data_IF_381705981269
#
_entry.id   IF_381705981269
#
_cell.length_a   1.000
_cell.length_b   1.000
_cell.length_c   1.000
_cell.angle_alpha   90.00
_cell.angle_beta   90.00
_cell.angle_gamma   90.00
#
_symmetry.space_group_name_H-M   'P 1'
#
loop_
_entity.id
_entity.type
_entity.pdbx_description
1 polymer ?
#
# COMPACT_ATOMS: atom_id res chain seq x y z
N UNK A 1 2.02 16.72 -21.68
CA UNK A 1 0.72 17.06 -21.38
C UNK A 1 0.16 15.46 -20.52
N UNK A 2 -0.67 15.80 -19.08
CA UNK A 2 -0.57 14.51 -18.60
C UNK A 2 -1.64 14.06 -18.81
N UNK A 3 -1.60 12.42 -19.29
CA UNK A 3 -2.34 11.48 -19.48
C UNK A 3 -3.58 11.30 -18.30
N UNK A 4 -4.37 11.87 -18.52
CA UNK A 4 -5.73 11.73 -17.82
C UNK A 4 -6.01 10.14 -17.92
N UNK A 5 -6.50 9.97 -19.07
CA UNK A 5 -7.10 8.29 -19.43
C UNK A 5 -6.42 7.61 -18.88
N UNK A 6 -4.73 7.51 -18.89
CA UNK A 6 -4.06 6.30 -17.80
C UNK A 6 -4.46 6.18 -16.83
N UNK A 7 -4.70 7.45 -16.01
CA UNK A 7 -4.76 7.46 -14.18
C UNK A 7 -6.63 6.62 -13.74
N UNK A 8 -7.51 7.45 -15.05
CA UNK A 8 -9.13 7.30 -15.22
C UNK A 8 -8.97 5.35 -15.37
N UNK A 9 -7.92 4.79 -16.23
CA UNK A 9 -7.90 3.63 -16.55
C UNK A 9 -7.61 2.91 -15.05
N UNK A 10 -6.03 2.95 -14.50
CA UNK A 10 -5.42 2.48 -13.61
C UNK A 10 -6.55 2.46 -12.69
N UNK A 11 -7.26 3.96 -12.30
CA UNK A 11 -8.66 3.80 -11.05
C UNK A 11 -9.40 2.49 -11.39
N UNK A 12 -9.77 2.78 -12.35
CA UNK A 12 -10.93 1.84 -13.01
C UNK A 12 -10.81 0.11 -12.84
N UNK A 13 -9.52 0.40 -12.90
CA UNK A 13 -8.99 -1.27 -12.60
C UNK A 13 -9.07 -1.81 -11.26
N UNK A 14 -8.24 -0.81 -10.59
CA UNK A 14 -8.34 -0.75 -9.47
C UNK A 14 -9.88 -0.92 -8.68
N UNK A 15 -10.73 -0.22 -9.16
CA UNK A 15 -12.30 -0.29 -8.81
C UNK A 15 -12.54 -1.65 -9.12
N UNK A 16 -12.46 -2.25 -10.12
CA UNK A 16 -12.61 -3.59 -10.36
C UNK A 16 -12.50 -4.96 -9.66
N UNK A 17 -10.86 -4.48 -9.36
CA UNK A 17 -10.28 -5.69 -7.94
C UNK A 17 -10.76 -5.49 -6.94
N UNK A 18 -11.30 -4.25 -6.59
CA UNK A 18 -11.16 -3.94 -5.21
C UNK A 18 -12.79 -5.18 -5.32
N UNK A 19 -14.03 -4.76 -6.06
CA UNK A 19 -15.14 -5.23 -6.08
C UNK A 19 -14.64 -6.80 -6.48
N UNK A 20 -14.11 -7.30 -7.32
CA UNK A 20 -13.77 -9.23 -7.30
C UNK A 20 -13.22 -9.07 -5.54
N UNK A 21 -12.74 -8.73 -5.35
CA UNK A 21 -12.16 -9.07 -4.26
C UNK A 21 -13.10 -9.10 -2.65
N UNK A 22 -13.93 -8.28 -2.85
CA UNK A 22 -15.02 -7.80 -1.91
C UNK A 22 -16.07 -9.15 -2.64
N UNK A 23 -16.24 -9.07 -3.35
CA UNK A 23 -17.70 -10.14 -3.56
C UNK A 23 -17.00 -12.06 -3.62
N UNK A 24 -15.85 -11.60 -3.73
CA UNK A 24 -15.63 -13.23 -3.82
C UNK A 24 -14.86 -13.71 -1.86
N UNK A 25 -14.51 -12.20 -1.16
CA UNK A 25 -14.59 -12.66 0.01
C UNK A 25 -15.92 -12.72 0.64
N UNK A 26 -16.93 -12.24 0.28
CA UNK A 26 -17.89 -11.83 1.13
C UNK A 26 -18.83 -13.99 0.34
N UNK A 27 -18.45 -14.56 -0.76
CA UNK A 27 -18.64 -15.66 -1.03
C UNK A 27 -17.91 -16.73 -0.58
N UNK A 28 -17.00 -16.07 -0.07
CA UNK A 28 -16.07 -17.75 0.42
C UNK A 28 -16.15 -17.47 2.29
N UNK A 29 -16.68 -16.56 2.79
CA UNK A 29 -17.07 -15.93 4.06
C UNK A 29 -18.68 -16.63 4.45
N UNK A 30 -19.26 -17.44 3.70
CA UNK A 30 -19.99 -18.22 3.90
C UNK A 30 -19.47 -20.20 3.90
N UNK A 31 -18.29 -20.49 3.58
CA UNK A 31 -17.99 -21.17 4.20
C UNK A 31 -16.99 -21.75 5.23
N UNK A 32 -17.60 -22.01 6.35
CA UNK A 32 -16.95 -22.17 7.66
C UNK A 32 -16.05 -21.89 8.10
N UNK A 33 -15.09 -22.93 7.24
CA UNK A 33 -13.43 -22.94 7.73
C UNK A 33 -12.16 -21.71 7.54
N UNK A 34 -13.22 -20.47 6.70
CA UNK A 34 -12.15 -19.31 7.06
C UNK A 34 -12.58 -18.09 7.55
N UNK A 35 -13.53 -18.32 7.90
CA UNK A 35 -14.74 -16.64 7.94
C UNK A 35 -13.87 -15.77 8.75
N UNK A 36 -12.64 -16.07 9.77
CA UNK A 36 -12.09 -14.72 10.45
C UNK A 36 -10.96 -14.20 9.27
N UNK A 37 -10.30 -15.11 8.89
CA UNK A 37 -9.28 -14.38 7.86
C UNK A 37 -9.45 -13.64 6.44
N UNK A 38 -11.05 -14.48 6.39
CA UNK A 38 -12.13 -13.47 4.91
C UNK A 38 -12.61 -12.20 5.33
N UNK A 39 -12.82 -11.50 5.86
CA UNK A 39 -13.09 -10.38 6.97
C UNK A 39 -12.04 -9.28 6.44
N UNK A 40 -10.98 -10.02 7.42
CA UNK A 40 -9.67 -9.12 6.54
C UNK A 40 -9.47 -8.65 5.01
N UNK A 41 -9.27 -9.65 4.38
CA UNK A 41 -9.19 -9.77 2.90
C UNK A 41 -10.79 -8.68 2.26
N UNK A 42 -11.65 -8.79 2.48
CA UNK A 42 -12.99 -8.65 1.99
C UNK A 42 -12.78 -6.84 2.46
N UNK A 43 -12.06 -6.28 3.51
CA UNK A 43 -11.96 -5.39 4.31
C UNK A 43 -11.18 -4.57 3.09
N UNK A 44 -9.94 -4.86 2.56
CA UNK A 44 -9.28 -4.52 1.90
C UNK A 44 -9.55 -4.24 0.31
N UNK A 45 -10.55 -4.88 -0.02
CA UNK A 45 -11.34 -4.88 -1.62
C UNK A 45 -12.25 -3.84 -0.80
N UNK A 46 -12.89 -3.39 0.19
CA UNK A 46 -13.75 -2.57 0.50
C UNK A 46 -13.24 -0.74 0.15
N UNK A 47 -11.83 -0.81 0.90
CA UNK A 47 -10.77 0.55 0.92
C UNK A 47 -10.90 0.75 -0.49
N UNK A 48 -9.99 -0.33 -1.56
CA UNK A 48 -9.83 -0.12 -2.76
C UNK A 48 -10.73 0.81 -3.96
N UNK A 49 -12.13 -0.18 -3.39
CA UNK A 49 -13.42 0.24 -4.18
C UNK A 49 -13.35 2.23 -3.45
N UNK A 50 -13.55 2.61 -2.16
CA UNK A 50 -13.46 3.33 -1.81
C UNK A 50 -12.27 4.78 -2.51
N UNK A 51 -11.19 4.10 -2.10
CA UNK A 51 -10.48 4.93 -2.97
C UNK A 51 -10.83 5.31 -4.35
N UNK A 52 -11.02 4.27 -5.04
CA UNK A 52 -10.89 4.26 -6.65
C UNK A 52 -11.98 5.20 -7.00
N UNK A 53 -13.41 4.91 -6.24
CA UNK A 53 -14.26 5.53 -6.71
C UNK A 53 -14.12 7.19 -6.36
N UNK A 54 -13.36 7.36 -5.05
CA UNK A 54 -13.60 8.83 -4.42
C UNK A 54 -12.24 9.37 -5.83
N UNK A 55 -11.27 8.43 -6.15
CA UNK A 55 -10.15 9.29 -7.45
C UNK A 55 -11.07 9.28 -9.22
N UNK A 56 -11.63 8.76 -9.02
CA UNK A 56 -12.78 8.79 -10.43
C UNK A 56 -13.36 9.51 -10.69
N UNK A 57 -14.14 9.74 -9.36
CA UNK A 57 -14.90 11.30 -8.87
C UNK A 57 -14.22 12.75 -9.61
N UNK A 58 -13.16 12.79 -8.39
CA UNK A 58 -11.83 13.67 -8.61
C UNK A 58 -11.88 14.27 -10.07
N UNK A 59 -11.48 12.78 -10.73
CA UNK A 59 -10.56 13.19 -12.37
C UNK A 59 -11.96 13.71 -13.03
N UNK A 60 -13.34 13.13 -12.85
CA UNK A 60 -14.11 13.64 -14.02
C UNK A 60 -14.58 14.96 -13.13
N UNK A 61 -14.21 15.68 -12.08
CA UNK A 61 -15.04 16.93 -11.69
C UNK A 61 -14.07 18.09 -11.29
N UNK A 62 -13.10 17.26 -11.51
CA UNK A 62 -11.84 18.00 -11.13
C UNK A 62 -10.44 17.97 -11.72
N UNK A 63 -10.67 17.74 -13.07
CA UNK A 63 -9.41 17.56 -13.89
C UNK A 63 -7.99 18.35 -13.75
N UNK A 64 -8.41 19.75 -13.82
CA UNK A 64 -7.44 20.70 -13.83
C UNK A 64 -6.53 20.73 -12.35
N UNK A 65 -7.19 20.41 -11.17
CA UNK A 65 -6.58 19.96 -10.16
C UNK A 65 -5.65 18.50 -9.82
N UNK A 66 -6.27 17.25 -10.65
CA UNK A 66 -5.55 16.54 -10.72
C UNK A 66 -4.09 16.57 -12.02
N UNK A 67 -4.86 17.31 -12.82
CA UNK A 67 -3.35 17.72 -13.58
C UNK A 67 -2.45 18.58 -12.85
N UNK A 68 -2.79 19.20 -12.41
CA UNK A 68 -1.47 20.06 -11.10
C UNK A 68 -1.00 19.16 -10.28
N UNK A 69 -1.49 18.80 -9.71
CA UNK A 69 -1.49 17.39 -8.69
C UNK A 69 -0.17 16.69 -9.55
N UNK A 70 -0.53 15.69 -10.45
CA UNK A 70 0.58 15.35 -11.59
C UNK A 70 1.49 16.05 -11.94
N UNK A 71 1.46 17.18 -12.12
CA UNK A 71 2.44 17.93 -12.47
C UNK A 71 3.64 18.34 -11.31
N UNK A 72 2.83 18.57 -10.22
CA UNK A 72 3.24 18.82 -8.92
C UNK A 72 4.17 17.45 -8.82
N UNK A 73 3.93 16.38 -9.08
CA UNK A 73 4.38 15.24 -8.16
C UNK A 73 6.20 14.71 -9.07
N UNK A 74 6.27 15.14 -9.87
CA UNK A 74 7.52 15.69 -10.92
C UNK A 74 8.49 16.48 -10.46
N UNK A 75 7.94 17.86 -9.46
CA UNK A 75 9.03 19.00 -9.02
C UNK A 75 10.10 18.45 -8.37
N UNK A 76 10.85 18.78 -8.24
CA UNK A 76 12.64 18.38 -7.73
C UNK A 76 12.39 18.64 -6.54
N UNK A 77 11.42 19.77 -6.09
CA UNK A 77 11.15 20.22 -4.36
C UNK A 77 10.64 18.76 -3.93
N UNK A 78 9.35 18.43 -4.63
CA UNK A 78 8.63 17.35 -3.97
C UNK A 78 9.05 16.03 -4.52
N UNK A 79 9.97 15.68 -5.54
CA UNK A 79 10.84 14.09 -5.02
C UNK A 79 11.77 14.25 -4.11
N UNK A 80 12.47 15.46 -3.86
CA UNK A 80 13.56 15.84 -2.18
C UNK A 80 12.65 15.49 -0.95
N UNK A 81 11.60 16.25 -1.39
CA UNK A 81 10.73 15.86 0.28
C UNK A 81 10.22 14.37 0.45
N UNK A 82 9.37 13.88 -0.74
CA UNK A 82 9.32 12.63 -0.91
C UNK A 82 10.23 11.30 -0.54
N UNK A 83 11.61 11.66 -1.03
CA UNK A 83 12.86 10.89 -0.98
C UNK A 83 12.65 10.78 0.98
N UNK A 84 13.12 11.96 1.56
CA UNK A 84 13.05 12.09 2.78
C UNK A 84 12.06 11.75 3.82
N UNK A 85 10.75 12.11 3.71
CA UNK A 85 9.62 11.41 3.86
C UNK A 85 9.65 9.95 4.17
N UNK A 86 10.15 9.39 3.02
CA UNK A 86 10.43 7.76 2.45
C UNK A 86 11.43 7.46 3.70
N UNK A 87 12.09 7.67 3.74
CA UNK A 87 13.52 7.21 4.44
C UNK A 87 12.96 7.61 5.70
N UNK A 88 12.77 8.63 6.41
CA UNK A 88 12.35 9.02 7.55
C UNK A 88 10.90 7.96 8.26
N UNK A 89 9.76 7.45 7.30
CA UNK A 89 8.99 6.81 7.25
C UNK A 89 9.34 5.33 7.20
N UNK A 90 10.66 4.88 6.58
CA UNK A 90 11.38 3.42 6.43
C UNK A 90 11.72 3.21 8.52
N UNK A 91 12.08 4.28 8.76
CA UNK A 91 13.08 3.85 10.07
C UNK A 91 11.64 3.89 11.31
N UNK A 92 10.87 4.75 10.75
CA UNK A 92 9.56 4.65 11.88
C UNK A 92 8.60 2.90 11.68
N UNK A 93 8.94 2.58 10.52
CA UNK A 93 8.34 1.21 10.57
C UNK A 93 9.15 0.29 10.77
N UNK A 94 10.78 0.28 10.87
CA UNK A 94 11.43 -0.29 11.23
C UNK A 94 11.48 -0.78 13.02
N UNK A 95 11.79 0.42 13.15
CA UNK A 95 11.56 0.40 14.71
C UNK A 95 10.45 -0.35 15.38
N UNK A 96 9.11 0.35 14.66
CA UNK A 96 7.97 -0.58 14.90
C UNK A 96 7.56 -1.76 14.76
N UNK A 97 8.19 -2.39 13.96
CA UNK A 97 8.28 -3.65 13.95
C UNK A 97 9.12 -4.70 14.33
N UNK A 98 10.66 -3.76 15.44
CA UNK A 98 11.30 -4.17 15.85
C UNK A 98 10.92 -4.42 17.32
N UNK A 99 10.09 -3.13 17.89
CA UNK A 99 8.94 -3.33 19.04
C UNK A 99 8.25 -4.09 18.83
N UNK A 100 7.37 -4.26 17.81
CA UNK A 100 6.40 -5.43 17.76
C UNK A 100 6.79 -6.78 18.11
N UNK A 101 8.16 -6.80 17.56
CA UNK A 101 8.92 -8.37 17.36
C UNK A 101 8.90 -8.85 18.97
N UNK A 102 9.87 -7.56 19.78
CA UNK A 102 10.16 -7.95 21.01
C UNK A 102 8.65 -8.04 22.05
N UNK A 103 7.36 -7.07 21.70
CA UNK A 103 6.23 -7.60 22.76
C UNK A 103 6.27 -9.31 22.48
N UNK A 104 6.16 -9.40 21.17
CA UNK A 104 5.67 -11.32 21.13
C UNK A 104 6.71 -11.84 21.56
N UNK A 105 7.81 -11.63 21.68
CA UNK A 105 8.60 -12.50 22.06
C UNK A 105 8.86 -12.58 23.65
N UNK A 106 8.61 -11.18 24.58
CA UNK A 106 7.85 -10.98 25.95
C UNK A 106 6.77 -11.95 26.44
N UNK A 107 5.45 -11.90 25.38
CA UNK A 107 4.51 -12.62 25.53
C UNK A 107 4.60 -13.94 25.22
N UNK A 108 5.63 -14.62 24.80
CA UNK A 108 5.59 -16.01 24.41
C UNK A 108 4.56 -16.62 22.91
N UNK A 109 4.97 -15.57 22.46
CA UNK A 109 4.22 -15.70 21.04
C UNK A 109 5.33 -16.42 20.25
N UNK A 110 5.56 -17.21 20.01
CA UNK A 110 6.49 -18.36 18.95
C UNK A 110 6.19 -17.82 17.61
N UNK A 111 4.99 -18.01 17.46
CA UNK A 111 4.05 -17.80 15.94
C UNK A 111 4.51 -16.67 15.35
N UNK A 112 3.34 -15.48 15.66
CA UNK A 112 4.12 -13.78 15.36
C UNK A 112 5.01 -13.62 15.91
N UNK A 113 6.23 -14.11 16.41
CA UNK A 113 7.69 -13.39 16.68
C UNK A 113 8.04 -14.09 15.81
N UNK A 114 8.04 -14.99 14.87
CA UNK A 114 8.85 -15.92 13.81
C UNK A 114 8.41 -15.20 12.53
N UNK A 115 6.83 -15.00 11.81
CA UNK A 115 6.29 -13.91 11.35
C UNK A 115 7.00 -12.95 11.04
N UNK A 116 6.92 -12.32 12.14
CA UNK A 116 7.25 -10.55 12.34
C UNK A 116 9.11 -10.27 12.24
N UNK A 117 9.65 -11.41 12.01
CA UNK A 117 10.99 -11.25 11.99
C UNK A 117 11.70 -11.33 10.85
N UNK A 118 10.98 -12.57 9.82
CA UNK A 118 10.73 -12.39 8.61
C UNK A 118 10.31 -11.39 7.71
N UNK A 119 9.14 -10.80 8.18
CA UNK A 119 8.65 -9.43 7.86
C UNK A 119 9.76 -8.17 7.82
N UNK A 120 10.52 -8.22 9.07
CA UNK A 120 11.51 -7.21 9.56
C UNK A 120 12.60 -7.38 8.68
N UNK A 121 13.07 -8.62 8.18
CA UNK A 121 14.18 -9.21 7.25
C UNK A 121 13.90 -8.66 5.94
N UNK A 122 12.55 -8.97 5.54
CA UNK A 122 12.08 -8.45 4.11
C UNK A 122 12.22 -7.13 3.98
N UNK A 123 11.65 -6.55 5.09
CA UNK A 123 12.15 -5.27 4.93
C UNK A 123 13.14 -4.90 4.75
N UNK A 124 14.23 -4.80 5.53
CA UNK A 124 15.59 -4.25 5.75
C UNK A 124 16.40 -5.09 4.44
N UNK A 125 16.16 -5.88 3.70
CA UNK A 125 16.59 -6.83 2.60
C UNK A 125 15.78 -6.12 1.39
N UNK A 126 14.75 -5.68 1.20
CA UNK A 126 14.18 -4.51 0.35
C UNK A 126 14.56 -3.25 0.26
N UNK A 127 14.78 -2.99 1.23
CA UNK A 127 15.57 -1.24 1.09
C UNK A 127 16.82 -1.35 0.81
N UNK A 128 17.82 -2.55 1.03
CA UNK A 128 19.12 -2.38 0.88
C UNK A 128 19.26 -2.80 -1.04
N UNK A 129 18.24 -3.65 -1.56
CA UNK A 129 18.23 -4.37 -3.04
C UNK A 129 17.55 -2.85 -3.91
N UNK A 130 16.31 -2.14 -2.89
CA UNK A 130 15.77 -1.19 -3.99
C UNK A 130 16.64 0.22 -4.11
N UNK A 131 17.17 1.14 -2.50
CA UNK A 131 18.36 1.71 -2.87
C UNK A 131 19.67 1.03 -3.68
N UNK A 132 20.29 0.03 -4.05
CA UNK A 132 21.29 0.03 -4.94
C UNK A 132 20.98 -0.12 -6.24
N UNK A 133 20.12 -0.79 -6.81
CA UNK A 133 19.01 -0.72 -8.11
C UNK A 133 18.74 0.84 -8.41
N UNK A 134 18.32 1.63 -7.75
CA UNK A 134 17.99 2.92 -7.82
C UNK A 134 19.15 3.92 -7.96
N UNK A 135 20.39 3.66 -7.37
CA UNK A 135 21.39 4.43 -6.62
C UNK A 135 22.33 3.86 -8.39
N UNK A 136 22.26 3.11 -8.83
CA UNK A 136 23.06 2.43 -10.10
C UNK A 136 22.08 3.30 -11.46
N UNK A 137 21.25 3.72 -11.17
CA UNK A 137 20.62 4.08 -12.47
C UNK A 137 20.03 5.46 -12.60
N UNK A 138 20.23 6.32 -11.48
CA UNK A 138 20.29 7.87 -11.22
C UNK A 138 21.68 8.60 -11.60
#
# INVERSE_FOLDING_TARGET
MVNLKKEQIAYTVMLALGIIILVAGAFLANIDEFSNWIGGISGLGGAWIGISSIKLYQIKRKPKIIEEQIIGLHDERNIAIRGNAGFMTFRITLFTLALMSLAFLILDYAIPLIVGVIILLIHIISFLILSKYYSEKI
#
